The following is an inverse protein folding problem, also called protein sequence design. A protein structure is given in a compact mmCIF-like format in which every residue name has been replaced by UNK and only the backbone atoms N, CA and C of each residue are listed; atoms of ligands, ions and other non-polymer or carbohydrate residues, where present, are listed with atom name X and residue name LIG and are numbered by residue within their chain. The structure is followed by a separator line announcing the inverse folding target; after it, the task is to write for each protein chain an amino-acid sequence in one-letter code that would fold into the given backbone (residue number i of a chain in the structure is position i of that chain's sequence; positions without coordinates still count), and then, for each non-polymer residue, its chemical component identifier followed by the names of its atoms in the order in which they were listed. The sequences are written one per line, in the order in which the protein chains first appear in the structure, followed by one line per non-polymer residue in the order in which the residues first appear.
data_IF_328803072223
#
_entry.id   IF_328803072223
#
_cell.length_a   1.000
_cell.length_b   1.000
_cell.length_c   1.000
_cell.angle_alpha   90.00
_cell.angle_beta   90.00
_cell.angle_gamma   90.00
#
_symmetry.space_group_name_H-M   'P 1'
#
loop_
_entity.id
_entity.type
_entity.pdbx_description
1 polymer ?
#
# COMPACT_ATOMS: atom_id res chain seq x y z
N UNK A 1 2.62 35.33 -0.64
CA UNK A 1 1.61 34.31 -1.49
C UNK A 1 2.61 33.85 -1.81
N UNK A 2 2.42 32.42 -2.72
CA UNK A 2 3.82 31.05 -2.68
C UNK A 2 3.44 31.25 -4.24
N UNK A 3 5.03 31.66 -4.77
CA UNK A 3 5.62 32.17 -6.01
C UNK A 3 5.10 31.11 -7.02
N UNK A 4 4.32 31.61 -7.85
CA UNK A 4 3.44 30.33 -8.37
C UNK A 4 4.37 29.59 -9.80
N UNK A 5 5.23 30.69 -9.96
CA UNK A 5 6.24 30.14 -11.19
C UNK A 5 6.80 28.84 -10.88
N UNK A 6 7.53 28.76 -9.52
CA UNK A 6 8.13 27.24 -8.97
C UNK A 6 7.54 26.01 -9.41
N UNK A 7 5.99 25.80 -9.22
CA UNK A 7 5.15 24.99 -9.34
C UNK A 7 4.89 24.59 -10.38
N UNK A 8 5.37 25.43 -11.44
CA UNK A 8 5.46 24.82 -12.85
C UNK A 8 6.43 23.96 -13.24
N UNK A 9 7.76 23.75 -13.02
CA UNK A 9 7.93 22.20 -13.07
C UNK A 9 7.82 21.14 -12.01
N UNK A 10 7.20 21.26 -11.38
CA UNK A 10 6.49 20.10 -10.66
C UNK A 10 5.09 19.46 -11.65
N UNK A 11 3.91 20.84 -12.27
CA UNK A 11 3.29 20.59 -13.14
C UNK A 11 3.94 19.48 -14.58
N UNK A 12 5.03 19.66 -14.90
CA UNK A 12 5.61 18.68 -15.73
C UNK A 12 5.58 17.12 -15.27
N UNK A 13 6.66 17.17 -14.18
CA UNK A 13 6.79 16.22 -13.83
C UNK A 13 5.32 15.59 -13.44
N UNK A 14 4.94 16.21 -13.11
CA UNK A 14 3.03 14.85 -12.69
C UNK A 14 2.47 15.16 -13.70
N UNK A 15 2.41 15.65 -14.76
CA UNK A 15 1.76 15.59 -16.00
C UNK A 15 2.39 14.07 -16.67
N UNK A 16 3.91 14.22 -16.90
CA UNK A 16 4.65 13.40 -17.51
C UNK A 16 4.21 12.07 -16.93
N UNK A 17 3.98 11.71 -15.32
CA UNK A 17 3.76 10.30 -14.70
C UNK A 17 2.46 9.84 -15.23
N UNK A 18 1.16 10.88 -14.88
CA UNK A 18 0.21 11.03 -15.27
C UNK A 18 -0.23 10.42 -16.55
N UNK A 19 0.43 11.09 -17.68
CA UNK A 19 0.50 10.48 -19.11
C UNK A 19 1.12 8.62 -19.09
N UNK A 20 1.62 9.18 -18.44
CA UNK A 20 2.55 7.49 -18.22
C UNK A 20 1.75 6.41 -17.93
N UNK A 21 1.41 6.78 -16.59
CA UNK A 21 0.04 5.98 -15.93
C UNK A 21 -1.01 5.98 -16.64
N UNK A 22 -1.12 6.61 -17.41
CA UNK A 22 -2.73 6.83 -18.45
C UNK A 22 -2.78 5.89 -19.88
N UNK A 23 -1.30 5.52 -20.15
CA UNK A 23 -1.17 4.82 -21.35
C UNK A 23 -1.20 3.69 -20.31
N UNK A 24 -0.62 3.07 -19.50
CA UNK A 24 -0.53 1.93 -18.34
C UNK A 24 -1.92 1.50 -18.06
N UNK A 25 -3.26 2.28 -17.65
CA UNK A 25 -4.10 1.71 -17.19
C UNK A 25 -4.90 1.34 -18.83
N UNK A 26 -4.60 2.14 -19.34
CA UNK A 26 -5.23 2.11 -21.00
C UNK A 26 -4.92 0.64 -21.90
N UNK A 27 -3.74 0.21 -21.54
CA UNK A 27 -3.05 -0.73 -22.07
C UNK A 27 -3.64 -2.50 -21.37
N UNK A 28 -3.54 -2.32 -19.92
CA UNK A 28 -4.24 -3.33 -18.88
C UNK A 28 -5.68 -3.32 -19.69
N UNK A 29 -6.42 -2.73 -19.47
CA UNK A 29 -7.37 -2.52 -19.82
C UNK A 29 -8.15 -2.78 -21.01
N UNK A 30 -7.32 -2.55 -21.89
CA UNK A 30 -7.75 -3.58 -23.30
C UNK A 30 -6.94 -4.73 -23.24
N UNK A 31 -6.41 -5.80 -21.88
CA UNK A 31 -6.24 -6.95 -21.79
C UNK A 31 -7.53 -7.59 -21.22
N UNK A 32 -8.58 -6.71 -20.67
CA UNK A 32 -9.95 -7.50 -20.38
C UNK A 32 -11.27 -7.53 -20.91
N UNK A 33 -12.55 -8.87 -21.05
CA UNK A 33 -13.08 -8.69 -22.17
C UNK A 33 -14.02 -7.41 -21.97
N UNK A 34 -14.26 -7.54 -23.66
CA UNK A 34 -14.99 -6.26 -23.71
C UNK A 34 -16.61 -6.68 -23.90
N UNK A 35 -16.63 -7.59 -24.28
CA UNK A 35 -17.77 -8.56 -24.49
C UNK A 35 -17.86 -10.20 -23.77
N UNK A 36 -18.77 -10.62 -22.85
CA UNK A 36 -18.68 -11.56 -22.44
C UNK A 36 -19.85 -12.43 -22.50
N UNK A 37 -20.21 -14.13 -22.16
CA UNK A 37 -21.69 -14.54 -22.33
C UNK A 37 -21.95 -14.75 -20.71
N UNK A 38 -22.21 -14.47 -20.08
CA UNK A 38 -22.48 -14.82 -18.71
C UNK A 38 -24.14 -15.58 -18.42
N UNK A 39 -23.69 -16.71 -17.84
CA UNK A 39 -25.41 -17.50 -17.80
C UNK A 39 -26.34 -17.26 -18.84
N UNK A 40 -25.92 -17.36 -20.01
CA UNK A 40 -26.47 -16.97 -21.03
C UNK A 40 -27.34 -16.13 -22.02
N UNK A 41 -26.86 -15.00 -21.11
CA UNK A 41 -26.66 -13.92 -21.08
C UNK A 41 -25.55 -12.65 -21.93
N UNK A 42 -25.51 -12.49 -23.03
CA UNK A 42 -24.80 -11.31 -24.17
C UNK A 42 -24.49 -10.40 -23.06
N UNK A 43 -23.14 -10.42 -22.72
CA UNK A 43 -22.70 -8.49 -21.62
C UNK A 43 -22.53 -7.87 -23.07
N UNK A 44 -22.97 -6.57 -22.90
CA UNK A 44 -23.10 -5.59 -23.89
C UNK A 44 -21.67 -4.86 -23.56
N UNK A 45 -20.85 -4.04 -24.36
CA UNK A 45 -19.92 -3.28 -23.91
C UNK A 45 -19.94 -2.42 -22.87
N UNK A 46 -20.78 -1.78 -22.13
CA UNK A 46 -21.00 -0.57 -21.34
C UNK A 46 -21.60 -1.57 -20.34
N UNK A 47 -21.50 -3.05 -19.99
CA UNK A 47 -21.01 -3.59 -18.96
C UNK A 47 -19.42 -4.21 -18.60
N UNK A 48 -18.72 -3.64 -20.03
CA UNK A 48 -17.64 -4.49 -19.65
C UNK A 48 -16.78 -3.92 -18.45
N UNK A 49 -16.11 -4.67 -17.58
CA UNK A 49 -14.98 -4.43 -16.60
C UNK A 49 -14.18 -3.02 -17.00
N UNK A 50 -13.65 -3.20 -18.40
CA UNK A 50 -12.55 -2.41 -19.12
C UNK A 50 -13.23 -1.08 -19.35
N UNK A 51 -14.49 -0.40 -18.90
CA UNK A 51 -14.79 0.35 -19.64
C UNK A 51 -14.82 1.81 -18.67
N UNK A 52 -14.33 1.52 -17.28
CA UNK A 52 -14.22 2.49 -16.45
C UNK A 52 -12.79 2.58 -16.49
N UNK A 53 -11.44 1.76 -16.46
CA UNK A 53 -10.51 1.91 -16.97
C UNK A 53 -10.24 2.45 -18.02
N UNK A 54 -10.82 2.62 -18.91
CA UNK A 54 -10.54 3.42 -20.18
C UNK A 54 -10.99 4.47 -20.21
N UNK A 55 -12.16 5.10 -19.36
CA UNK A 55 -12.44 6.07 -19.22
C UNK A 55 -11.45 6.91 -18.64
N UNK A 56 -11.23 6.38 -17.26
CA UNK A 56 -10.25 7.06 -16.54
C UNK A 56 -8.64 7.50 -16.66
N UNK A 57 -8.07 6.49 -17.94
CA UNK A 57 -7.12 6.13 -18.52
C UNK A 57 -7.26 7.52 -19.36
N UNK A 58 -7.93 6.97 -20.45
CA UNK A 58 -8.16 8.50 -21.59
C UNK A 58 -8.78 9.92 -20.99
N UNK A 59 -9.05 10.18 -20.03
CA UNK A 59 -9.34 11.31 -18.90
C UNK A 59 -8.22 11.96 -18.41
N UNK A 60 -7.57 10.88 -17.57
CA UNK A 60 -5.97 10.84 -17.47
C UNK A 60 -4.69 11.70 -18.09
N UNK A 61 -5.07 10.70 -19.15
CA UNK A 61 -3.67 11.23 -20.66
C UNK A 61 -4.60 12.68 -20.78
N UNK A 62 -5.48 13.43 -21.47
CA UNK A 62 -5.87 14.25 -21.99
C UNK A 62 -6.11 15.32 -20.46
N UNK A 63 -5.94 15.54 -19.83
CA UNK A 63 -5.81 16.16 -18.20
C UNK A 63 -4.07 16.55 -18.22
N UNK A 64 -3.33 15.00 -18.40
CA UNK A 64 -1.95 15.02 -18.41
C UNK A 64 -1.26 15.87 -19.79
N UNK A 65 -1.43 15.66 -21.11
CA UNK A 65 -1.36 16.48 -22.12
C UNK A 65 -1.47 18.03 -21.79
N UNK A 66 -2.84 18.51 -21.78
CA UNK A 66 -3.58 20.04 -21.11
C UNK A 66 -2.21 20.52 -20.31
N UNK A 67 -1.98 20.04 -18.75
CA UNK A 67 -1.08 20.16 -18.40
C UNK A 67 0.22 20.71 -18.37
N UNK A 68 0.81 19.95 -19.18
CA UNK A 68 2.06 19.88 -19.87
C UNK A 68 2.19 20.58 -20.79
N UNK A 69 1.37 20.65 -21.67
CA UNK A 69 1.12 21.92 -22.71
C UNK A 69 1.14 23.30 -22.02
N UNK A 70 0.19 23.78 -21.10
CA UNK A 70 0.37 24.25 -19.90
C UNK A 70 1.43 24.97 -19.19
N UNK A 71 2.09 24.36 -18.47
CA UNK A 71 3.57 24.27 -18.32
C UNK A 71 4.36 24.45 -18.83
N UNK A 72 4.94 24.32 -19.76
CA UNK A 72 5.60 24.65 -21.06
C UNK A 72 5.36 25.72 -21.38
N UNK A 73 3.98 26.17 -21.85
CA UNK A 73 3.94 27.58 -21.87
C UNK A 73 3.77 28.37 -21.12
N UNK A 74 4.13 28.43 -19.78
CA UNK A 74 4.56 29.77 -18.78
C UNK A 74 5.46 28.61 -17.80
N UNK A 75 6.20 28.51 -18.53
CA UNK A 75 7.91 28.78 -18.30
C UNK A 75 8.34 27.71 -17.48
N UNK A 76 7.54 26.51 -17.24
CA UNK A 76 7.82 25.33 -16.38
C UNK A 76 9.04 24.71 -16.92
N UNK A 77 9.79 24.66 -18.02
CA UNK A 77 11.08 24.47 -18.63
C UNK A 77 12.06 25.00 -17.63
N UNK A 78 12.17 26.10 -16.76
CA UNK A 78 13.12 27.06 -16.61
C UNK A 78 12.81 26.98 -15.11
N UNK A 79 11.49 26.33 -14.88
CA UNK A 79 10.74 26.40 -13.34
C UNK A 79 11.58 24.90 -13.28
N UNK A 80 11.57 24.03 -14.31
CA UNK A 80 12.20 22.42 -13.48
C UNK A 80 13.42 22.60 -13.74
N UNK A 81 14.71 23.29 -14.13
CA UNK A 81 15.76 22.99 -14.11
C UNK A 81 16.40 23.68 -12.90
N UNK A 82 15.82 24.63 -12.67
CA UNK A 82 15.83 25.63 -10.72
C UNK A 82 15.40 24.05 -10.01
N UNK A 83 14.25 24.09 -10.16
CA UNK A 83 14.14 22.66 -9.45
C UNK A 83 15.05 21.48 -9.32
N UNK A 84 15.77 21.19 -9.95
CA UNK A 84 16.81 19.97 -10.43
C UNK A 84 17.54 20.30 -9.84
N UNK A 85 18.16 21.77 -10.10
CA UNK A 85 19.56 22.33 -9.13
C UNK A 85 19.56 22.58 -7.84
N UNK A 86 18.62 23.24 -7.69
CA UNK A 86 18.16 23.18 -5.95
C UNK A 86 18.14 21.45 -5.09
N UNK A 87 17.55 20.58 -5.87
CA UNK A 87 17.67 19.20 -5.29
C UNK A 87 18.89 18.92 -5.34
N UNK A 88 20.09 18.85 -5.87
CA UNK A 88 21.46 18.18 -5.76
C UNK A 88 22.15 18.25 -4.52
N UNK A 89 21.50 18.70 -3.70
CA UNK A 89 22.43 19.13 -2.16
C UNK A 89 20.92 18.13 -1.19
N UNK A 90 19.94 17.84 -1.46
CA UNK A 90 19.10 17.71 -0.75
C UNK A 90 19.04 15.62 -0.01
N UNK A 91 19.78 15.67 0.93
CA UNK A 91 19.53 14.18 0.84
C UNK A 91 17.87 13.55 1.17
N UNK A 92 18.01 12.61 -0.02
CA UNK A 92 16.48 11.74 -0.35
C UNK A 92 15.62 11.44 1.07
N UNK A 93 16.14 11.02 2.41
CA UNK A 93 15.61 11.18 3.82
C UNK A 93 15.57 12.59 5.06
N UNK A 94 14.79 13.09 3.77
CA UNK A 94 14.35 14.73 4.67
C UNK A 94 13.53 14.36 5.79
N UNK A 95 13.22 15.35 6.79
CA UNK A 95 12.59 14.75 7.79
C UNK A 95 11.03 15.00 7.20
N UNK A 96 10.53 15.80 6.12
CA UNK A 96 9.41 15.45 4.89
C UNK A 96 9.18 14.53 4.23
N UNK A 97 10.64 13.87 4.09
CA UNK A 97 9.99 12.69 2.71
C UNK A 97 9.92 11.81 3.39
N UNK A 98 10.57 11.61 4.74
CA UNK A 98 10.58 10.04 5.64
C UNK A 98 8.60 9.87 5.84
N UNK A 99 7.86 10.80 5.94
CA UNK A 99 6.71 11.19 6.08
C UNK A 99 5.86 10.36 5.26
N UNK A 100 6.37 10.69 3.55
CA UNK A 100 5.72 10.20 2.65
C UNK A 100 6.58 8.61 2.61
N UNK A 101 7.42 8.31 3.02
CA UNK A 101 7.80 7.01 3.11
C UNK A 101 6.95 6.24 3.70
N UNK A 102 6.20 6.75 4.62
CA UNK A 102 6.02 5.97 5.67
C UNK A 102 4.53 5.57 5.26
N UNK A 103 4.05 6.29 4.25
CA UNK A 103 2.91 5.87 3.75
C UNK A 103 3.15 5.16 2.87
N UNK A 104 3.84 5.39 1.59
CA UNK A 104 4.15 4.60 0.47
C UNK A 104 4.84 3.42 0.56
N UNK A 105 5.60 3.29 1.49
CA UNK A 105 6.34 1.92 1.62
C UNK A 105 5.39 0.72 2.28
N UNK A 106 4.55 1.27 3.20
CA UNK A 106 3.64 0.01 3.77
C UNK A 106 2.41 0.08 2.55
N UNK A 107 1.89 0.35 1.99
CA UNK A 107 0.76 0.33 1.15
C UNK A 107 1.15 0.03 -0.07
N UNK A 108 2.73 0.12 -0.63
CA UNK A 108 2.54 -0.90 -2.04
C UNK A 108 3.28 -2.11 -1.45
N UNK A 109 3.84 -2.32 -0.05
CA UNK A 109 3.92 -3.78 0.09
C UNK A 109 2.92 -4.22 0.56
N UNK A 110 1.73 -3.65 0.92
CA UNK A 110 0.42 -4.50 1.58
C UNK A 110 0.22 -4.91 -0.22
N UNK A 111 -0.29 -3.86 -1.24
CA UNK A 111 -0.92 -4.21 -2.12
C UNK A 111 0.08 -4.98 -3.37
N UNK A 112 1.03 -5.14 -3.39
CA UNK A 112 1.78 -5.55 -4.42
C UNK A 112 2.53 -7.23 -4.12
N UNK A 113 2.88 -6.99 -2.66
CA UNK A 113 3.54 -8.24 -2.18
C UNK A 113 2.53 -9.05 -1.19
N UNK A 114 2.42 -8.10 -0.02
CA UNK A 114 1.51 -9.31 0.98
C UNK A 114 0.13 -9.67 0.69
N UNK A 115 -0.72 -9.11 -0.20
CA UNK A 115 -2.46 -9.44 -0.46
C UNK A 115 -2.62 -10.73 -0.76
N UNK A 116 -1.42 -11.06 -1.58
CA UNK A 116 -1.56 -12.01 -2.68
C UNK A 116 -0.71 -13.43 -2.21
N UNK A 117 -0.07 -13.63 -1.07
CA UNK A 117 0.67 -14.13 -0.70
C UNK A 117 0.59 -14.47 1.01
N UNK A 118 -0.05 -13.80 2.00
CA UNK A 118 0.21 -13.63 3.83
C UNK A 118 -1.40 -13.65 3.69
N UNK A 119 -2.11 -14.45 4.59
CA UNK A 119 -3.22 -14.39 5.23
C UNK A 119 -4.26 -12.72 5.08
N UNK A 120 -4.95 -12.88 4.66
CA UNK A 120 -6.02 -11.24 4.58
C UNK A 120 -5.71 -10.76 5.99
N UNK A 121 -5.85 -11.17 7.37
CA UNK A 121 -6.13 -11.08 8.58
C UNK A 121 -4.45 -10.37 8.94
N UNK A 122 -3.68 -11.22 8.52
CA UNK A 122 -2.44 -10.88 8.91
C UNK A 122 -1.40 -9.43 8.33
N UNK A 123 -2.10 -9.72 7.17
CA UNK A 123 -1.96 -8.66 6.35
C UNK A 123 -2.24 -7.73 6.82
N UNK A 124 -3.58 -6.97 6.92
CA UNK A 124 -3.51 -6.24 7.65
C UNK A 124 -3.17 -6.13 9.17
N UNK A 125 -2.85 -6.37 9.71
CA UNK A 125 -2.80 -6.45 11.39
C UNK A 125 -1.50 -5.92 10.91
N UNK A 126 -0.49 -6.33 10.01
CA UNK A 126 0.75 -6.03 9.89
C UNK A 126 0.56 -4.28 9.31
N UNK A 127 -0.35 -4.11 8.17
CA UNK A 127 -0.33 -2.54 8.25
C UNK A 127 -0.39 -2.05 8.58
N UNK A 128 -1.71 -2.34 9.85
CA UNK A 128 -2.24 -1.21 10.90
C UNK A 128 -1.08 -1.30 11.76
N UNK A 129 0.06 -1.83 12.42
CA UNK A 129 0.49 -2.01 13.44
C UNK A 129 1.50 -0.96 13.10
N UNK A 130 1.92 -0.80 12.17
CA UNK A 130 3.05 0.14 11.45
C UNK A 130 2.24 1.30 11.21
N UNK A 131 1.28 1.37 10.38
CA UNK A 131 0.80 2.84 10.54
C UNK A 131 0.00 3.89 11.47
N UNK A 132 -0.80 3.02 12.15
CA UNK A 132 -1.82 3.71 13.43
C UNK A 132 -0.61 3.98 14.37
N UNK A 133 0.36 3.69 14.39
CA UNK A 133 1.67 3.65 15.61
C UNK A 133 2.61 4.72 15.18
N UNK A 134 2.73 4.32 13.93
CA UNK A 134 3.89 5.44 13.52
C UNK A 134 3.36 6.74 13.69
N UNK A 135 2.04 7.09 12.94
CA UNK A 135 1.20 8.06 12.63
C UNK A 135 0.62 9.00 14.16
N UNK A 136 0.18 7.77 15.20
CA UNK A 136 -0.55 8.52 15.94
C UNK A 136 0.80 9.04 17.16
N UNK A 137 2.06 7.91 17.39
CA UNK A 137 2.95 8.46 17.96
C UNK A 137 4.05 10.15 17.43
N UNK A 138 3.72 10.13 16.07
CA UNK A 138 4.36 11.43 15.25
C UNK A 138 5.14 11.85 15.92
N UNK A 139 6.21 11.25 16.29
CA UNK A 139 7.89 11.41 16.20
C UNK A 139 8.70 11.37 15.22
N UNK A 140 9.47 12.16 14.64
CA UNK A 140 10.22 11.81 13.55
C UNK A 140 11.40 10.67 13.49
N UNK A 141 12.67 10.54 14.58
CA UNK A 141 12.80 9.83 14.88
C UNK A 141 12.53 8.49 14.85
N UNK A 142 11.51 8.14 15.94
CA UNK A 142 10.61 6.98 15.92
C UNK A 142 10.47 5.99 14.62
N UNK A 143 9.53 7.32 13.83
CA UNK A 143 9.35 6.82 12.89
C UNK A 143 10.40 6.52 11.45
N UNK A 144 11.48 7.01 11.30
CA UNK A 144 13.07 6.97 11.09
C UNK A 144 13.11 5.62 11.36
N UNK A 145 13.65 5.02 12.15
CA UNK A 145 14.09 4.13 12.25
C UNK A 145 12.50 2.67 12.14
N UNK A 146 11.86 2.56 12.17
CA UNK A 146 10.65 1.97 12.14
C UNK A 146 10.26 1.97 10.53
N UNK A 147 9.79 3.24 9.89
CA UNK A 147 10.11 2.98 8.44
C UNK A 147 11.10 2.06 7.87
N UNK A 148 12.50 1.92 8.38
CA UNK A 148 13.83 1.51 7.68
C UNK A 148 13.62 -0.10 8.38
N UNK A 149 13.17 -0.29 9.40
CA UNK A 149 13.10 -1.73 9.91
C UNK A 149 12.01 -2.40 9.05
N UNK A 150 10.43 -1.58 8.73
CA UNK A 150 9.36 -1.89 8.10
C UNK A 150 9.93 -2.25 6.46
N UNK A 151 10.79 -1.49 5.94
CA UNK A 151 11.52 -1.54 4.60
C UNK A 151 12.41 -2.94 4.28
N UNK A 152 12.94 -2.78 5.52
CA UNK A 152 14.00 -4.16 5.42
C UNK A 152 13.47 -5.44 5.57
N UNK A 153 11.86 -5.52 6.72
CA UNK A 153 11.06 -7.06 6.45
C UNK A 153 10.81 -6.85 5.03
N UNK A 154 10.23 -5.98 4.46
CA UNK A 154 9.72 -6.26 2.77
C UNK A 154 10.41 -6.68 2.25
N UNK A 155 11.62 -5.48 2.03
CA UNK A 155 12.99 -6.32 1.02
C UNK A 155 13.01 -7.48 1.06
N UNK A 156 13.53 -8.03 2.68
CA UNK A 156 14.15 -9.54 3.10
C UNK A 156 12.52 -10.71 2.60
N UNK A 157 11.44 -9.81 2.45
CA UNK A 157 10.16 -10.79 1.93
C UNK A 157 10.28 -10.31 0.39
N UNK A 158 10.53 -9.74 -0.30
CA UNK A 158 10.62 -9.59 -1.80
C UNK A 158 11.82 -10.01 -2.23
N UNK A 159 13.07 -10.17 -1.49
CA UNK A 159 13.72 -11.63 -2.18
C UNK A 159 13.28 -12.56 -1.82
N UNK A 160 12.74 -13.35 -0.66
CA UNK A 160 12.38 -14.48 -1.02
C UNK A 160 11.67 -14.87 -2.36
N UNK A 161 10.41 -14.35 -2.41
CA UNK A 161 9.25 -14.04 -3.63
C UNK A 161 10.30 -14.24 -4.72
N UNK A 162 10.92 -13.39 -5.35
CA UNK A 162 11.84 -13.11 -6.32
C UNK A 162 13.24 -14.77 -6.32
N UNK A 163 13.72 -14.57 -5.36
CA UNK A 163 14.07 -16.28 -5.48
C UNK A 163 13.54 -17.39 -5.26
N UNK A 164 12.14 -17.16 -5.31
CA UNK A 164 11.68 -18.35 -5.20
C UNK A 164 11.18 -19.39 -4.21
N UNK A 165 12.35 -18.79 -3.28
CA UNK A 165 12.18 -19.62 -1.67
C UNK A 165 10.98 -19.49 -1.09
N UNK A 166 10.08 -18.33 -1.61
CA UNK A 166 8.63 -18.70 -0.62
C UNK A 166 7.77 -19.70 -1.47
N UNK A 167 7.68 -20.18 -2.39
CA UNK A 167 7.44 -21.33 -3.17
C UNK A 167 7.40 -22.73 -2.11
N UNK A 168 9.43 -22.95 -2.31
CA UNK A 168 9.81 -23.89 -1.46
C UNK A 168 9.29 -23.94 0.03
N UNK A 169 9.17 -22.91 1.07
CA UNK A 169 8.95 -22.89 2.14
C UNK A 169 7.57 -23.45 2.28
N UNK A 170 6.55 -23.11 1.14
CA UNK A 170 5.21 -22.98 1.01
C UNK A 170 4.95 -24.12 0.81
N UNK A 171 5.84 -25.26 0.08
CA UNK A 171 5.29 -26.54 -0.16
C UNK A 171 6.38 -27.76 1.03
N UNK A 172 7.09 -27.37 2.11
CA UNK A 172 7.31 -27.64 3.44
C UNK A 172 6.17 -27.35 4.27
N UNK A 173 5.73 -26.62 4.69
CA UNK A 173 4.56 -25.90 5.34
C UNK A 173 3.63 -24.72 4.98
N UNK A 174 2.71 -25.41 4.74
CA UNK A 174 1.42 -24.50 3.80
C UNK A 174 1.23 -23.00 4.29
N UNK A 175 1.55 -22.73 5.77
CA UNK A 175 1.41 -21.54 6.64
C UNK A 175 2.46 -21.02 6.71
N UNK A 176 3.35 -21.07 6.06
CA UNK A 176 5.02 -20.49 6.18
C UNK A 176 5.22 -18.80 6.00
N UNK A 177 4.64 -18.28 5.24
CA UNK A 177 4.35 -16.46 5.21
C UNK A 177 3.66 -16.09 6.01
N UNK A 178 2.14 -16.96 6.09
CA UNK A 178 1.51 -16.43 7.61
C UNK A 178 2.70 -16.18 8.55
N UNK A 179 3.08 -17.42 9.23
CA UNK A 179 4.27 -17.62 10.29
C UNK A 179 5.89 -16.57 10.12
N UNK A 180 6.14 -16.39 9.32
CA UNK A 180 7.14 -15.42 8.61
C UNK A 180 6.17 -13.73 8.81
N UNK A 181 5.47 -14.00 8.79
CA UNK A 181 4.42 -12.48 8.81
C UNK A 181 4.05 -12.09 10.09
N UNK A 182 3.86 -12.87 10.85
CA UNK A 182 3.35 -12.97 12.43
C UNK A 182 5.32 -12.33 13.29
N UNK A 183 6.22 -13.21 12.87
CA UNK A 183 7.42 -12.75 13.25
C UNK A 183 7.47 -11.30 12.59
N UNK A 184 7.22 -10.85 11.63
CA UNK A 184 7.87 -9.45 11.13
C UNK A 184 6.71 -8.34 12.13
N UNK A 185 4.96 -8.94 12.24
CA UNK A 185 4.25 -7.97 13.13
C UNK A 185 5.31 -8.19 14.70
N UNK A 186 5.79 -9.03 14.95
CA UNK A 186 6.16 -9.39 16.66
C UNK A 186 7.37 -8.17 16.74
N UNK A 187 8.39 -8.21 15.87
CA UNK A 187 9.67 -7.50 15.56
C UNK A 187 9.39 -6.58 15.66
N UNK A 188 8.29 -5.51 14.93
CA UNK A 188 8.04 -3.85 15.06
C UNK A 188 6.98 -4.11 15.88
N UNK A 189 6.13 -4.62 16.67
CA UNK A 189 6.17 -4.07 18.32
C UNK A 189 7.37 -4.25 18.89
N UNK A 190 7.81 -4.90 19.19
CA UNK A 190 8.97 -5.30 19.99
C UNK A 190 9.49 -3.89 19.98
N UNK A 191 10.43 -3.41 18.70
CA UNK A 191 11.15 -2.31 18.25
C UNK A 191 10.12 -1.23 18.41
N UNK A 192 9.23 -0.98 18.23
CA UNK A 192 7.84 0.05 19.14
C UNK A 192 8.22 0.70 20.39
N UNK A 193 8.04 -0.92 20.70
CA UNK A 193 7.69 -0.49 22.55
C UNK A 193 9.07 -0.24 22.70
N UNK A 194 10.35 -1.03 22.80
CA UNK A 194 11.72 -0.41 23.30
C UNK A 194 11.99 1.16 22.72
N UNK A 195 11.51 1.53 21.29
CA UNK A 195 11.95 3.20 21.08
C UNK A 195 11.23 3.87 22.08
N UNK A 196 9.59 3.46 22.53
CA UNK A 196 8.85 4.11 23.38
C UNK A 196 9.25 4.01 24.69
N UNK A 197 9.28 2.98 25.26
CA UNK A 197 10.68 3.70 26.49
C UNK A 197 11.83 3.98 25.97
N UNK A 198 12.61 3.86 25.51
CA UNK A 198 13.68 4.78 25.49
C UNK A 198 13.56 6.35 25.29
N UNK A 199 12.63 6.77 24.48
CA UNK A 199 12.08 8.22 24.63
C UNK A 199 11.62 8.96 26.25
N UNK A 200 11.19 7.93 26.83
CA UNK A 200 10.73 8.52 28.52
C UNK A 200 9.46 9.36 28.56
N UNK A 201 8.61 9.64 27.54
CA UNK A 201 7.59 10.28 26.85
C UNK A 201 6.31 9.24 27.61
N UNK A 202 5.76 9.63 28.70
CA UNK A 202 4.45 8.81 28.87
C UNK A 202 3.50 8.56 27.92
N UNK A 203 2.87 10.07 27.07
CA UNK A 203 2.21 10.07 26.27
C UNK A 203 2.15 8.93 25.10
N UNK A 204 3.45 8.46 24.55
CA UNK A 204 3.75 7.76 23.52
C UNK A 204 3.41 6.32 24.00
N UNK A 205 3.09 6.08 25.15
CA UNK A 205 2.65 4.94 25.90
C UNK A 205 1.31 4.53 25.55
N UNK A 206 0.51 5.49 26.34
CA UNK A 206 -0.54 5.52 25.95
C UNK A 206 -1.02 5.33 24.22
N UNK A 207 -0.10 6.45 23.65
CA UNK A 207 -0.60 6.14 22.40
C UNK A 207 -0.47 4.91 21.59
N UNK A 208 0.33 4.18 22.06
CA UNK A 208 0.78 2.87 21.22
C UNK A 208 -0.01 1.83 21.84
N UNK A 209 -0.79 1.94 23.19
CA UNK A 209 -1.68 1.12 23.60
C UNK A 209 -2.70 1.35 22.90
N UNK A 210 -3.13 2.31 22.60
CA UNK A 210 -4.86 2.55 21.38
C UNK A 210 -4.08 2.51 20.42
N UNK A 211 -3.52 2.73 19.89
CA UNK A 211 -2.44 1.78 18.44
C UNK A 211 -2.84 0.50 18.58
N UNK A 212 -2.27 -0.37 19.50
CA UNK A 212 -2.31 -1.76 19.54
C UNK A 212 -3.74 -2.07 19.30
N UNK A 213 -4.74 -1.81 20.42
CA UNK A 213 -6.41 -2.21 20.21
C UNK A 213 -6.72 -1.92 18.71
N UNK A 214 -7.01 -0.37 18.33
CA UNK A 214 -7.18 -0.60 17.14
C UNK A 214 -6.71 -1.37 15.96
N UNK A 215 -5.40 -1.96 15.87
CA UNK A 215 -4.65 -2.43 14.86
C UNK A 215 -5.65 -4.04 15.17
N UNK A 216 -5.47 -4.53 16.46
CA UNK A 216 -6.76 -6.01 16.72
C UNK A 216 -8.05 -6.19 16.01
N UNK A 217 -8.56 -4.88 16.87
CA UNK A 217 -10.05 -4.97 17.05
C UNK A 217 -10.46 -4.69 15.49
N UNK A 218 -9.83 -4.04 14.52
CA UNK A 218 -10.27 -3.69 13.16
C UNK A 218 -10.65 -5.23 12.41
N UNK A 219 -9.28 -5.75 12.00
CA UNK A 219 -9.66 -7.13 11.70
C UNK A 219 -10.06 -7.85 12.14
N UNK A 220 -10.29 -8.33 13.43
CA UNK A 220 -11.41 -9.15 14.23
C UNK A 220 -12.90 -8.68 13.70
N UNK A 221 -13.29 -7.39 13.54
CA UNK A 221 -14.56 -7.10 13.06
C UNK A 221 -14.82 -7.36 11.54
N UNK A 222 -13.67 -6.77 11.18
CA UNK A 222 -14.24 -6.13 9.89
C UNK A 222 -14.09 -7.58 8.85
N UNK A 223 -12.83 -8.40 9.36
CA UNK A 223 -12.70 -9.81 8.16
C UNK A 223 -13.48 -10.64 8.44
N UNK A 224 -14.58 -11.18 9.51
CA UNK A 224 -16.10 -12.34 9.65
C UNK A 224 -16.80 -11.42 9.42
N UNK A 225 -17.15 -9.79 9.35
CA UNK A 225 -18.28 -9.32 8.25
C UNK A 225 -17.91 -9.40 6.84
N UNK A 226 -17.37 -9.08 6.18
CA UNK A 226 -16.74 -9.39 4.98
C UNK A 226 -16.92 -11.02 4.48
N UNK A 227 -16.49 -11.49 5.04
CA UNK A 227 -16.08 -13.20 5.04
C UNK A 227 -17.56 -13.75 5.12
N UNK A 228 -18.13 -13.87 6.18
CA UNK A 228 -19.13 -14.88 6.58
C UNK A 228 -20.93 -14.33 6.42
N UNK A 229 -20.41 -12.99 6.99
CA UNK A 229 -21.82 -11.99 6.51
C UNK A 229 -21.93 -11.36 5.18
N UNK A 230 -21.01 -10.87 4.34
CA UNK A 230 -21.26 -10.47 3.04
C UNK A 230 -20.80 -11.73 1.61
N UNK A 231 -20.42 -12.61 2.30
CA UNK A 231 -19.82 -13.87 1.71
C UNK A 231 -18.45 -13.35 0.46
N UNK A 232 -17.75 -12.23 0.79
CA UNK A 232 -16.93 -11.61 0.12
C UNK A 232 -15.60 -12.65 -0.49
N UNK A 233 -14.90 -13.10 -1.15
CA UNK A 233 -13.64 -13.61 -1.12
C UNK A 233 -12.63 -12.71 -0.93
N UNK A 234 -12.28 -13.14 -0.28
CA UNK A 234 -10.79 -12.44 0.69
C UNK A 234 -9.78 -12.89 -0.48
N UNK A 235 -8.49 -11.88 -0.74
CA UNK A 235 -7.51 -11.75 -1.80
C UNK A 235 -7.06 -13.06 -1.19
N UNK A 236 -6.54 -13.49 -0.31
CA UNK A 236 -5.44 -14.92 0.11
C UNK A 236 -5.85 -15.21 1.93
N UNK A 237 -6.49 -16.81 1.80
CA UNK A 237 -7.12 -17.27 2.69
C UNK A 237 -6.14 -17.99 3.32
N UNK A 238 -5.39 -17.79 4.83
CA UNK A 238 -4.17 -18.42 5.52
C UNK A 238 -4.92 -19.03 6.77
N UNK A 239 -3.67 -19.19 7.70
CA UNK A 239 -3.80 -19.98 9.04
C UNK A 239 -5.31 -19.00 9.08
N UNK A 240 -5.19 -17.97 9.99
CA UNK A 240 -6.31 -17.25 10.64
C UNK A 240 -7.69 -17.32 10.18
N UNK A 241 -7.72 -16.98 8.61
CA UNK A 241 -9.14 -17.02 8.11
C UNK A 241 -9.58 -18.43 8.10
N UNK A 242 -8.81 -19.51 7.39
CA UNK A 242 -9.18 -21.45 7.55
C UNK A 242 -9.76 -21.40 8.74
N UNK A 243 -8.75 -20.99 10.18
CA UNK A 243 -9.56 -21.10 11.80
C UNK A 243 -10.73 -20.77 11.51
N UNK A 244 -10.74 -19.29 11.51
CA UNK A 244 -12.31 -18.61 11.29
C UNK A 244 -13.10 -19.20 10.85
N UNK A 245 -12.72 -20.09 9.48
CA UNK A 245 -13.86 -20.86 8.84
C UNK A 245 -14.27 -21.82 9.26
N UNK A 246 -13.26 -22.77 9.88
CA UNK A 246 -13.38 -24.12 10.35
C UNK A 246 -14.31 -23.93 12.29
N UNK A 247 -14.08 -22.70 12.74
CA UNK A 247 -14.83 -22.29 13.89
C UNK A 247 -16.20 -22.55 13.37
N UNK A 248 -16.54 -21.71 12.97
CA UNK A 248 -17.98 -20.85 12.01
C UNK A 248 -19.03 -22.12 11.19
N UNK A 249 -18.26 -23.04 10.36
CA UNK A 249 -18.72 -23.67 10.13
C UNK A 249 -19.11 -25.21 11.23
N UNK A 250 -18.27 -25.32 12.14
CA UNK A 250 -18.42 -26.19 13.10
C UNK A 250 -19.55 -25.66 14.17
N UNK A 251 -19.73 -24.60 14.09
CA UNK A 251 -20.78 -23.88 15.51
C UNK A 251 -22.40 -24.21 14.44
N UNK A 252 -21.95 -24.02 13.33
CA UNK A 252 -23.58 -23.87 12.41
C UNK A 252 -24.04 -25.34 11.88
N UNK A 253 -23.25 -26.28 12.42
CA UNK A 253 -23.65 -27.91 11.84
C UNK A 253 -24.54 -28.56 13.63
#
# INVERSE_FOLDING_TARGET
MMDKSKLRGADIITGVLFFILGIYIIAEALTMPLKDSYAGVESVWYVSPALMPLIIGAAMIFLAVYIIVFAFRHGGVAALKMMMAERKGEKFLSDKNIRYAAVLVPLISMVYLNLTRIDFFITIVLFLVYTITVFHVDDAQIMRKLTFLYTAEMVFFLLLVVSGLDKLLTKLFAYSNDILALIYITTIIIAFSRNIRKSGVEIYKKRFTQAMWMTWMTPVVLVPVFRFMLRVPLPFEGIIVNTMSFVYYAIKQ
#
